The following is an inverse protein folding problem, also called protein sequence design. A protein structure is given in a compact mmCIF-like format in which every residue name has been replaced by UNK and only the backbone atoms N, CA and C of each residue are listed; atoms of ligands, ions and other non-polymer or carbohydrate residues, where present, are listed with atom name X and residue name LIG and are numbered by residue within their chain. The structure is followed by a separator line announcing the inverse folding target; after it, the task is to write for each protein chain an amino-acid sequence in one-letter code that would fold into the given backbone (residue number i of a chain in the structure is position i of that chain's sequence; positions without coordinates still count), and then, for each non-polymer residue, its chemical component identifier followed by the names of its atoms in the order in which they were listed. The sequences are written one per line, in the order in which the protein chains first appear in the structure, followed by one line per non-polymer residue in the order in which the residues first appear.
data_IF_623810754709
#
_entry.id   IF_623810754709
#
_cell.length_a   1.000
_cell.length_b   1.000
_cell.length_c   1.000
_cell.angle_alpha   90.00
_cell.angle_beta   90.00
_cell.angle_gamma   90.00
#
_symmetry.space_group_name_H-M   'P 1'
#
loop_
_entity.id
_entity.type
_entity.pdbx_description
1 polymer ?
#
# COMPACT_ATOMS: atom_id res chain seq x y z
N UNK A 1 -13.25 4.12 0.99
CA UNK A 1 -13.84 4.76 -0.51
C UNK A 1 -14.68 5.45 0.13
N UNK A 2 -15.44 6.74 -0.31
CA UNK A 2 -16.16 7.65 0.72
C UNK A 2 -17.57 7.16 -0.43
N UNK A 3 -18.29 6.92 -0.14
CA UNK A 3 -19.59 7.24 -1.21
C UNK A 3 -20.34 8.15 -2.01
N UNK A 4 -20.14 7.82 -3.14
CA UNK A 4 -20.66 9.27 -4.20
C UNK A 4 -21.89 8.51 -5.18
N UNK A 5 -22.55 9.57 -5.19
CA UNK A 5 -23.92 9.56 -6.01
C UNK A 5 -23.33 9.28 -7.58
N UNK A 6 -23.70 8.32 -8.39
CA UNK A 6 -23.74 8.35 -9.34
C UNK A 6 -24.33 9.53 -10.47
N UNK A 7 -25.30 9.94 -10.03
CA UNK A 7 -25.91 11.44 -10.84
C UNK A 7 -25.26 12.48 -10.46
N UNK A 8 -24.20 12.60 -9.64
CA UNK A 8 -23.02 13.71 -9.43
C UNK A 8 -22.22 13.72 -10.51
N UNK A 9 -21.64 11.95 -10.79
CA UNK A 9 -20.15 11.97 -11.09
C UNK A 9 -20.11 11.40 -12.71
N UNK A 10 -21.44 10.83 -13.14
CA UNK A 10 -21.62 10.88 -14.64
C UNK A 10 -22.02 11.43 -15.41
N UNK A 11 -22.10 11.52 -16.73
CA UNK A 11 -22.96 12.19 -17.62
C UNK A 11 -24.20 11.32 -17.89
N UNK A 12 -25.66 11.80 -18.12
CA UNK A 12 -26.98 11.50 -18.13
C UNK A 12 -26.72 10.02 -19.29
N UNK A 13 -25.99 10.17 -20.35
CA UNK A 13 -25.65 9.11 -21.32
C UNK A 13 -25.07 7.84 -20.79
N UNK A 14 -23.94 7.83 -20.22
CA UNK A 14 -23.50 6.97 -19.59
C UNK A 14 -24.55 6.10 -18.37
N UNK A 15 -25.12 6.83 -17.68
CA UNK A 15 -25.77 6.12 -16.42
C UNK A 15 -27.19 5.69 -17.31
N UNK A 16 -27.24 6.17 -17.95
CA UNK A 16 -28.86 5.26 -19.38
C UNK A 16 -27.94 4.09 -19.63
N UNK A 17 -26.46 4.24 -20.03
CA UNK A 17 -25.88 2.49 -20.26
C UNK A 17 -25.74 1.91 -19.45
N UNK A 18 -25.16 2.40 -18.08
CA UNK A 18 -24.89 1.66 -17.13
C UNK A 18 -26.19 0.64 -16.31
N UNK A 19 -27.38 1.97 -16.27
CA UNK A 19 -28.50 1.41 -15.95
C UNK A 19 -29.21 0.17 -16.94
N UNK A 20 -28.87 -0.13 -17.98
CA UNK A 20 -29.23 -1.20 -18.80
C UNK A 20 -28.67 -2.55 -17.81
N UNK A 21 -27.71 -2.66 -17.51
CA UNK A 21 -26.67 -3.79 -16.62
C UNK A 21 -27.33 -3.62 -15.36
N UNK A 22 -27.23 -2.39 -14.64
CA UNK A 22 -27.43 -2.64 -13.45
C UNK A 22 -28.29 -1.47 -12.74
N UNK A 23 -29.39 -1.65 -12.39
CA UNK A 23 -30.25 -0.65 -11.64
C UNK A 23 -30.59 -0.76 -10.53
N UNK A 24 -30.19 0.15 -9.46
CA UNK A 24 -30.05 0.08 -8.64
C UNK A 24 -29.45 -0.26 -7.29
N UNK A 25 -28.14 -0.52 -8.13
CA UNK A 25 -27.08 -1.61 -7.64
C UNK A 25 -25.50 -0.64 -7.42
N UNK A 26 -24.47 -1.47 -6.45
CA UNK A 26 -23.24 -0.52 -6.45
C UNK A 26 -22.39 -1.21 -7.14
N UNK A 27 -21.87 -0.51 -8.34
CA UNK A 27 -20.90 -1.09 -8.99
C UNK A 27 -19.80 -0.96 -8.65
N UNK A 28 -18.72 -2.01 -8.59
CA UNK A 28 -17.21 -1.19 -8.28
C UNK A 28 -16.50 -0.97 -9.26
N UNK A 29 -15.62 0.10 -9.47
CA UNK A 29 -15.39 0.46 -11.10
C UNK A 29 -13.51 0.38 -10.64
N UNK A 30 -12.95 -0.35 -11.20
CA UNK A 30 -11.31 -0.34 -10.74
C UNK A 30 -11.20 0.76 -11.44
N UNK A 31 -9.63 1.08 -10.56
CA UNK A 31 -8.75 1.96 -11.15
C UNK A 31 -7.92 1.50 -11.84
N UNK A 32 -7.92 2.21 -13.31
CA UNK A 32 -7.32 2.14 -14.50
C UNK A 32 -5.84 1.52 -14.12
N UNK A 33 -5.32 0.95 -14.98
CA UNK A 33 -4.47 0.16 -14.91
C UNK A 33 -3.17 1.15 -15.05
N UNK A 34 -1.79 1.25 -14.44
CA UNK A 34 -1.22 2.75 -14.61
C UNK A 34 -1.36 3.60 -13.29
N UNK A 35 -2.58 3.88 -13.03
CA UNK A 35 -2.99 4.42 -11.85
C UNK A 35 -3.04 3.76 -10.70
N UNK A 36 -2.93 2.60 -10.49
CA UNK A 36 -2.62 1.86 -9.74
C UNK A 36 -1.51 2.09 -8.62
N UNK A 37 -1.81 3.21 -7.66
CA UNK A 37 -0.60 3.55 -6.59
C UNK A 37 -0.25 2.24 -6.07
N UNK A 38 1.10 2.31 -5.85
CA UNK A 38 1.84 0.60 -5.55
C UNK A 38 0.94 0.98 -3.94
N UNK A 39 0.87 -0.47 -2.83
CA UNK A 39 0.67 -0.68 -1.66
C UNK A 39 1.45 0.40 -0.82
N UNK A 40 0.87 1.54 0.06
CA UNK A 40 1.58 2.05 0.76
C UNK A 40 2.03 3.32 0.26
N UNK A 41 1.26 3.93 -0.99
CA UNK A 41 1.75 5.07 -1.19
C UNK A 41 1.04 6.19 -0.93
N UNK A 42 -0.22 5.86 -0.75
CA UNK A 42 -1.47 7.05 -0.37
C UNK A 42 -1.35 7.34 1.04
N UNK A 43 -0.78 6.67 1.82
CA UNK A 43 -0.61 6.83 3.25
C UNK A 43 0.67 7.16 3.73
N UNK A 44 1.79 6.66 3.10
CA UNK A 44 3.11 7.24 3.61
C UNK A 44 4.14 6.68 4.10
N UNK A 45 3.01 5.15 4.89
CA UNK A 45 4.00 4.26 5.21
C UNK A 45 4.51 3.35 4.56
N UNK A 46 4.90 3.11 3.39
CA UNK A 46 6.22 2.77 2.32
C UNK A 46 7.45 3.30 2.52
N UNK A 47 7.32 4.68 2.74
CA UNK A 47 8.43 5.64 2.56
C UNK A 47 8.78 5.54 4.10
N UNK A 48 7.77 5.36 5.18
CA UNK A 48 8.49 5.14 6.77
C UNK A 48 9.40 3.87 6.77
N UNK A 49 8.35 2.72 6.18
CA UNK A 49 9.09 1.47 5.88
C UNK A 49 10.68 0.86 5.70
N UNK A 50 10.62 1.70 4.32
CA UNK A 50 11.98 2.02 3.95
C UNK A 50 12.97 2.68 4.28
N UNK A 51 12.53 4.02 5.36
CA UNK A 51 13.46 4.47 6.25
C UNK A 51 14.04 3.79 7.08
N UNK A 52 13.31 3.23 7.75
CA UNK A 52 13.41 2.38 8.87
C UNK A 52 14.30 0.90 8.45
N UNK A 53 13.74 0.23 7.16
CA UNK A 53 14.72 -0.57 6.86
C UNK A 53 16.40 -0.05 6.45
N UNK A 54 16.66 0.78 5.87
CA UNK A 54 17.53 1.85 5.52
C UNK A 54 18.33 1.62 7.26
N UNK A 55 17.71 2.15 8.23
CA UNK A 55 18.43 2.39 9.30
C UNK A 55 18.41 0.92 9.73
N UNK A 56 18.15 -0.33 9.74
CA UNK A 56 18.12 -1.34 9.79
C UNK A 56 19.82 -2.02 9.53
N UNK A 57 19.82 -1.39 8.09
CA UNK A 57 20.78 -2.09 7.59
C UNK A 57 21.75 -1.43 8.14
N UNK A 58 22.23 -0.02 8.29
CA UNK A 58 23.19 0.62 8.66
C UNK A 58 23.33 0.30 10.44
N UNK A 59 22.77 0.21 11.25
CA UNK A 59 22.70 -0.05 12.13
C UNK A 59 23.52 -1.69 12.27
N UNK A 60 23.36 -2.96 11.66
CA UNK A 60 23.52 -3.94 11.26
C UNK A 60 25.22 -4.03 10.68
N UNK A 61 25.07 -3.23 9.54
CA UNK A 61 26.53 -2.69 9.41
C UNK A 61 27.53 -2.12 10.20
N UNK A 62 27.42 -1.62 11.15
CA UNK A 62 27.80 -1.10 12.41
C UNK A 62 27.64 -1.99 13.66
N UNK A 63 27.62 -3.28 13.53
CA UNK A 63 27.92 -4.35 14.06
C UNK A 63 27.27 -4.80 15.15
N UNK A 64 25.89 -4.00 15.14
CA UNK A 64 24.35 -4.68 16.24
C UNK A 64 23.76 -6.17 15.64
N UNK A 65 23.80 -6.94 16.64
CA UNK A 65 23.31 -8.05 16.15
C UNK A 65 22.12 -8.15 15.77
N UNK A 66 21.59 -9.50 14.91
CA UNK A 66 20.40 -9.32 14.30
C UNK A 66 19.11 -9.66 15.47
N UNK A 67 19.88 -10.21 16.73
CA UNK A 67 18.85 -10.11 18.18
C UNK A 67 18.69 -8.79 18.68
N UNK A 68 19.54 -7.97 18.54
CA UNK A 68 19.55 -6.86 19.53
C UNK A 68 18.52 -5.87 18.47
N UNK A 69 18.51 -6.22 17.06
CA UNK A 69 17.97 -5.69 16.00
C UNK A 69 16.52 -6.06 15.96
N UNK A 70 15.89 -7.51 16.14
CA UNK A 70 14.78 -7.94 16.37
C UNK A 70 14.20 -7.14 17.41
N UNK A 71 14.77 -7.09 18.92
CA UNK A 71 14.39 -6.65 20.32
C UNK A 71 13.69 -4.94 19.82
N UNK A 72 15.12 -3.92 19.48
CA UNK A 72 14.86 -2.72 19.09
C UNK A 72 13.80 -2.09 18.24
N UNK A 73 13.63 -3.43 17.23
CA UNK A 73 12.74 -2.78 16.51
C UNK A 73 11.02 -3.45 16.47
N UNK A 74 11.10 -4.60 17.46
CA UNK A 74 9.99 -5.49 18.00
C UNK A 74 9.58 -5.86 16.55
N UNK A 75 10.60 -6.39 16.07
CA UNK A 75 10.26 -7.32 14.75
C UNK A 75 10.74 -9.11 14.97
N UNK A 76 10.57 -9.95 14.24
CA UNK A 76 10.98 -11.36 14.24
C UNK A 76 12.35 -11.55 13.77
N UNK A 77 13.28 -12.36 14.25
CA UNK A 77 14.17 -12.40 13.82
C UNK A 77 14.11 -12.46 12.06
N UNK A 78 13.24 -13.69 11.72
CA UNK A 78 13.36 -13.55 10.19
C UNK A 78 13.19 -12.41 9.27
N UNK A 79 12.32 -11.32 10.13
CA UNK A 79 11.54 -10.00 9.23
C UNK A 79 13.08 -9.54 9.45
N UNK A 80 14.19 -9.40 10.29
CA UNK A 80 15.20 -8.81 10.45
C UNK A 80 16.04 -8.91 9.18
N UNK A 81 16.43 -10.30 9.16
CA UNK A 81 17.04 -11.63 8.85
C UNK A 81 16.57 -10.97 7.29
N UNK A 82 15.40 -10.96 6.82
CA UNK A 82 14.79 -10.27 5.48
C UNK A 82 15.45 -9.09 5.06
N UNK A 83 15.00 -8.07 5.84
CA UNK A 83 14.85 -6.81 5.76
C UNK A 83 16.66 -6.31 5.86
N UNK A 84 17.87 -7.33 6.16
CA UNK A 84 19.02 -6.79 5.70
C UNK A 84 19.53 -7.46 4.08
N UNK A 85 19.02 -8.63 4.33
CA UNK A 85 19.52 -9.67 2.62
C UNK A 85 19.06 -9.26 1.53
N UNK A 86 17.51 -9.08 1.97
CA UNK A 86 16.70 -9.09 0.57
C UNK A 86 17.23 -7.57 -0.12
N UNK A 87 17.47 -7.84 -1.37
CA UNK A 87 18.07 -6.54 -2.65
C UNK A 87 16.83 -5.50 -2.51
N UNK A 88 17.33 -4.36 -2.70
CA UNK A 88 16.25 -3.17 -2.71
C UNK A 88 15.86 -3.29 -4.42
#
# INVERSE_FOLDING_TARGET
MKYVNADIVFPEALLKEIQKYVHGGMVYVPTPDGFRKKWGENSGIRKQLSHRNDEIRHKFSNGLSMEQLSEHYCLSYDSIKKIIYSKK
#
